data_IF_060807391674
#
_entry.id   IF_060807391674
#
_cell.length_a   1.000
_cell.length_b   1.000
_cell.length_c   1.000
_cell.angle_alpha   90.00
_cell.angle_beta   90.00
_cell.angle_gamma   90.00
#
_symmetry.space_group_name_H-M   'P 1'
#
loop_
_entity.id
_entity.type
_entity.pdbx_description
1 polymer ?
#
# COMPACT_ATOMS: atom_id res chain seq x y z
N UNK A 1 -8.12 -26.99 -13.54
CA UNK A 1 -8.40 -25.33 -12.87
C UNK A 1 -7.40 -24.51 -11.98
N UNK A 2 -7.62 -24.87 -10.66
CA UNK A 2 -6.69 -24.53 -9.61
C UNK A 2 -5.12 -24.62 -9.95
N UNK A 3 -4.83 -26.11 -10.44
CA UNK A 3 -3.88 -26.34 -10.81
C UNK A 3 -3.25 -25.52 -12.05
N UNK A 4 -3.70 -25.17 -12.81
CA UNK A 4 -3.18 -24.45 -13.73
C UNK A 4 -2.83 -23.22 -13.49
N UNK A 5 -4.09 -22.40 -13.03
CA UNK A 5 -3.60 -20.81 -12.19
C UNK A 5 -2.41 -20.70 -11.06
N UNK A 6 -1.79 -21.90 -10.48
CA UNK A 6 -0.56 -22.03 -9.56
C UNK A 6 0.26 -22.14 -10.52
N UNK A 7 0.15 -23.04 -11.50
CA UNK A 7 1.39 -23.30 -12.01
C UNK A 7 2.16 -21.80 -12.31
N UNK A 8 0.39 -21.29 -13.31
CA UNK A 8 0.78 -20.03 -13.96
C UNK A 8 1.53 -18.84 -12.73
N UNK A 9 0.71 -18.80 -11.81
CA UNK A 9 1.53 -17.92 -10.75
C UNK A 9 3.08 -18.24 -10.30
N UNK A 10 2.94 -19.53 -10.49
CA UNK A 10 4.42 -19.63 -10.01
C UNK A 10 5.85 -19.38 -11.31
N UNK A 11 4.93 -19.92 -12.22
CA UNK A 11 5.63 -19.32 -14.03
C UNK A 11 6.09 -17.73 -13.73
N UNK A 12 5.34 -16.97 -13.50
CA UNK A 12 5.42 -15.47 -13.18
C UNK A 12 6.21 -15.20 -12.01
N UNK A 13 6.35 -15.73 -10.82
CA UNK A 13 6.63 -15.15 -10.18
C UNK A 13 8.73 -15.61 -10.40
N UNK A 14 8.74 -16.64 -10.91
CA UNK A 14 9.78 -17.25 -11.26
C UNK A 14 10.55 -16.37 -12.45
N UNK A 15 9.94 -15.65 -13.08
CA UNK A 15 10.10 -14.95 -13.80
C UNK A 15 10.60 -13.46 -13.60
N UNK A 16 9.98 -13.43 -12.31
CA UNK A 16 10.13 -11.83 -11.55
C UNK A 16 9.09 -10.90 -12.18
N UNK A 17 8.07 -11.18 -12.53
CA UNK A 17 6.92 -10.66 -13.22
C UNK A 17 6.43 -9.54 -11.82
N UNK A 18 6.34 -8.17 -12.09
CA UNK A 18 5.91 -6.90 -10.98
C UNK A 18 4.40 -7.45 -10.66
N UNK A 19 3.59 -7.94 -11.67
CA UNK A 19 2.18 -8.21 -11.40
C UNK A 19 2.15 -9.17 -10.34
N UNK A 20 2.59 -10.23 -10.60
CA UNK A 20 2.46 -11.80 -9.97
C UNK A 20 2.64 -11.55 -8.30
N UNK A 21 4.00 -10.94 -8.28
CA UNK A 21 4.48 -10.43 -6.71
C UNK A 21 3.71 -9.43 -6.54
N UNK A 22 3.02 -7.97 -6.77
CA UNK A 22 1.89 -7.72 -6.21
C UNK A 22 0.65 -8.46 -5.87
N UNK A 23 0.39 -9.07 -6.49
CA UNK A 23 -0.97 -10.07 -6.60
C UNK A 23 -0.63 -11.26 -5.10
N UNK A 24 0.38 -12.14 -5.30
CA UNK A 24 1.15 -12.77 -4.11
C UNK A 24 1.40 -12.17 -2.96
N UNK A 25 1.90 -10.81 -3.04
CA UNK A 25 1.98 -10.05 -1.70
C UNK A 25 0.37 -9.58 -1.36
N UNK A 26 -0.63 -9.30 -1.94
CA UNK A 26 -1.80 -8.94 -1.68
C UNK A 26 -2.52 -10.42 -0.50
N UNK A 27 -2.00 -11.47 -1.66
CA UNK A 27 -2.93 -12.76 -0.38
C UNK A 27 -1.88 -13.05 0.70
N UNK A 28 -0.89 -12.99 0.22
CA UNK A 28 0.23 -13.37 2.03
C UNK A 28 -0.01 -12.37 2.87
N UNK A 29 -0.09 -11.35 2.58
CA UNK A 29 0.04 -10.58 3.22
C UNK A 29 -1.34 -9.89 4.14
N UNK A 30 -2.72 -10.14 3.18
CA UNK A 30 -4.18 -9.99 4.41
C UNK A 30 -4.74 -11.13 4.39
N UNK A 31 -4.68 -11.89 3.41
CA UNK A 31 -5.46 -13.64 3.60
C UNK A 31 -4.79 -14.19 4.17
N UNK A 32 -3.43 -14.97 3.69
CA UNK A 32 -3.11 -15.75 4.92
C UNK A 32 -2.64 -14.99 6.01
N UNK A 33 -2.22 -14.40 6.27
CA UNK A 33 -1.62 -13.59 7.87
C UNK A 33 -0.27 -13.23 7.21
N UNK A 34 0.79 -14.10 6.17
CA UNK A 34 1.50 -14.04 5.93
C UNK A 34 2.64 -12.86 6.10
N UNK A 35 2.92 -12.03 6.68
CA UNK A 35 3.29 -10.45 6.87
C UNK A 35 4.57 -10.79 5.93
N UNK A 36 5.42 -11.05 6.35
CA UNK A 36 6.63 -10.71 6.00
C UNK A 36 7.12 -11.72 4.72
N UNK A 37 6.52 -12.71 4.56
CA UNK A 37 6.22 -13.37 2.92
C UNK A 37 5.70 -12.01 2.03
N UNK A 38 4.38 -11.85 2.68
CA UNK A 38 3.86 -10.76 1.60
C UNK A 38 4.49 -9.10 1.67
N UNK A 39 5.21 -8.80 2.50
CA UNK A 39 6.23 -7.87 1.93
C UNK A 39 7.09 -8.13 1.28
N UNK A 40 7.74 -8.85 1.65
CA UNK A 40 8.34 -9.60 0.35
C UNK A 40 8.62 -9.19 -0.95
N UNK A 41 6.73 -10.20 -1.39
CA UNK A 41 6.69 -10.16 -2.73
C UNK A 41 6.14 -8.77 -2.94
N UNK A 42 5.75 -7.71 -1.82
CA UNK A 42 5.10 -6.51 -1.91
C UNK A 42 6.54 -5.31 -2.59
N UNK A 43 7.23 -5.67 -1.94
CA UNK A 43 8.97 -4.87 -2.19
C UNK A 43 9.34 -5.59 -3.45
N UNK A 44 9.20 -6.82 -3.78
CA UNK A 44 9.94 -6.94 -4.87
C UNK A 44 9.36 -6.05 -6.34
N UNK A 45 7.54 -6.72 -6.05
CA UNK A 45 6.81 -5.39 -7.19
C UNK A 45 7.36 -4.37 -7.22
N UNK A 46 7.81 -3.42 -5.74
CA UNK A 46 7.65 -2.08 -5.91
C UNK A 46 9.43 -1.60 -6.70
N UNK A 47 9.77 -2.70 -6.15
CA UNK A 47 11.30 -2.76 -6.90
C UNK A 47 11.42 -3.05 -8.61
N UNK A 48 10.93 -3.78 -8.93
CA UNK A 48 10.55 -3.82 -10.43
C UNK A 48 9.25 -2.62 -11.00
N UNK A 49 8.94 -1.63 -10.36
CA UNK A 49 8.53 0.02 -10.91
C UNK A 49 6.70 -0.40 -11.13
N UNK A 50 6.45 -1.99 -10.52
CA UNK A 50 4.92 -1.29 -10.35
C UNK A 50 4.22 -0.75 -9.88
N UNK A 51 3.22 0.40 -9.96
CA UNK A 51 3.08 1.28 -9.16
C UNK A 51 1.97 0.90 -7.92
N UNK A 52 1.54 0.09 -8.65
CA UNK A 52 0.44 -0.59 -6.85
C UNK A 52 1.22 -1.19 -5.67
N UNK A 53 2.34 -1.75 -6.65
CA UNK A 53 3.34 -2.22 -5.32
C UNK A 53 4.07 -1.28 -4.81
N UNK A 54 4.28 0.06 -5.20
CA UNK A 54 5.27 0.89 -4.97
C UNK A 54 4.29 1.50 -3.95
N UNK A 55 2.87 2.22 -4.02
CA UNK A 55 2.34 2.89 -3.57
C UNK A 55 1.82 1.81 -1.92
N UNK A 56 1.41 0.13 -2.41
CA UNK A 56 0.28 -0.65 -0.89
C UNK A 56 2.27 -0.58 -0.29
N UNK A 57 3.70 -0.59 -0.67
CA UNK A 57 4.06 -1.18 0.06
C UNK A 57 4.93 -0.23 0.57
N UNK A 58 4.90 1.53 0.31
CA UNK A 58 5.34 2.12 1.00
C UNK A 58 4.11 2.80 1.61
N UNK A 59 2.79 2.70 1.62
CA UNK A 59 2.15 2.58 3.14
C UNK A 59 2.09 1.77 3.81
N UNK A 60 2.75 0.44 3.40
CA UNK A 60 3.06 -0.36 4.58
C UNK A 60 4.11 -0.22 5.23
N UNK A 61 5.10 0.71 4.50
CA UNK A 61 5.95 0.79 5.43
C UNK A 61 6.29 2.25 6.31
N UNK A 62 5.49 3.19 6.20
CA UNK A 62 4.78 4.01 6.85
C UNK A 62 4.51 3.57 8.27
N UNK A 63 3.32 2.30 8.20
CA UNK A 63 2.83 2.09 9.19
C UNK A 63 3.79 0.97 10.18
N UNK A 64 4.55 0.80 9.69
CA UNK A 64 5.61 -0.01 10.25
C UNK A 64 6.66 0.96 10.72
N UNK A 65 6.72 2.20 10.30
CA UNK A 65 7.33 3.39 11.38
C UNK A 65 8.69 3.55 10.40
N UNK A 66 9.03 2.75 9.23
CA UNK A 66 10.15 2.87 8.43
C UNK A 66 9.61 3.84 7.27
N UNK A 67 9.67 4.99 8.08
CA UNK A 67 9.00 6.55 7.36
C UNK A 67 9.54 6.87 6.19
N UNK A 68 10.81 6.95 6.24
CA UNK A 68 11.78 7.37 5.10
C UNK A 68 12.00 6.09 3.76
N UNK A 69 11.53 5.34 3.76
CA UNK A 69 11.62 4.15 2.99
C UNK A 69 9.75 4.36 2.20
N UNK A 70 9.61 4.50 3.52
CA UNK A 70 7.57 4.44 3.01
C UNK A 70 7.45 5.60 2.00
N UNK A 71 7.92 6.93 2.51
CA UNK A 71 8.05 7.94 1.69
C UNK A 71 8.64 8.12 0.40
N UNK A 72 9.97 7.26 0.26
CA UNK A 72 10.59 7.16 -1.08
C UNK A 72 9.83 6.27 -2.47
N UNK A 73 9.31 5.44 -1.87
CA UNK A 73 8.13 4.91 -2.62
C UNK A 73 7.12 5.36 -3.23
N UNK A 74 6.70 6.02 -1.92
CA UNK A 74 5.40 6.90 -2.32
C UNK A 74 5.93 8.04 -3.24
N UNK A 75 6.67 8.94 -2.93
CA UNK A 75 7.10 10.05 -3.99
C UNK A 75 7.89 9.43 -5.51
N UNK A 76 7.95 8.29 -5.58
CA UNK A 76 8.10 7.47 -7.02
C UNK A 76 6.91 7.88 -7.87
N UNK A 77 5.72 7.87 -7.50
CA UNK A 77 4.56 8.20 -7.95
C UNK A 77 4.36 9.01 -8.36
N UNK A 78 4.93 10.31 -8.18
CA UNK A 78 5.51 11.84 -8.42
C UNK A 78 4.12 12.67 -7.80
N UNK A 79 3.41 12.58 -6.65
CA UNK A 79 2.09 12.46 -6.02
C UNK A 79 2.51 14.23 -5.85
N UNK A 80 3.38 15.31 -5.78
CA UNK A 80 3.64 16.03 -5.48
C UNK A 80 3.42 16.87 -7.31
N UNK A 81 3.57 16.46 -8.22
CA UNK A 81 3.13 16.74 -9.50
C UNK A 81 2.20 16.65 -10.07
N UNK A 82 1.32 15.28 -9.82
CA UNK A 82 -0.07 14.80 -10.25
C UNK A 82 -0.37 13.75 -8.82
N UNK A 83 -1.54 13.92 -8.68
CA UNK A 83 -2.44 12.86 -7.87
C UNK A 83 -3.03 11.82 -8.38
N UNK A 84 -3.24 11.89 -9.86
CA UNK A 84 -3.71 10.97 -10.20
C UNK A 84 -3.31 9.67 -10.74
N UNK A 85 -2.02 9.68 -10.55
CA UNK A 85 -1.63 7.79 -10.17
C UNK A 85 -1.60 7.28 -9.23
N UNK A 86 -1.25 8.25 -7.95
CA UNK A 86 -1.69 7.48 -6.87
C UNK A 86 -3.45 7.73 -6.15
N UNK A 87 -4.13 8.67 -7.00
CA UNK A 87 -5.62 7.91 -6.88
C UNK A 87 -5.91 7.03 -7.74
N UNK A 88 -5.16 6.37 -8.86
CA UNK A 88 -5.26 5.39 -9.34
C UNK A 88 -5.12 4.39 -8.98
N UNK A 89 -3.59 4.10 -7.62
CA UNK A 89 -3.14 3.10 -7.63
C UNK A 89 -4.50 2.79 -5.85
N UNK A 90 -4.76 4.13 -5.17
CA UNK A 90 -5.65 4.10 -4.15
C UNK A 90 -6.82 3.08 -4.89
N UNK A 91 -7.64 3.43 -6.00
CA UNK A 91 -8.67 2.21 -6.13
C UNK A 91 -8.30 1.19 -6.31
N UNK A 92 -7.35 1.14 -7.20
CA UNK A 92 -7.11 -0.07 -7.71
C UNK A 92 -7.07 -1.14 -6.23
N UNK A 93 -6.14 -0.16 -5.12
CA UNK A 93 -6.45 -1.21 -3.97
C UNK A 93 -7.59 -1.50 -2.95
N UNK A 94 -8.20 -0.61 -2.82
CA UNK A 94 -9.70 -0.64 -2.20
C UNK A 94 -10.32 -1.76 -2.99
N UNK A 95 -10.41 -2.07 -4.51
CA UNK A 95 -11.45 -3.17 -4.85
C UNK A 95 -10.61 -4.02 -4.86
N UNK A 96 -9.08 -4.35 -4.84
CA UNK A 96 -8.53 -5.64 -4.25
C UNK A 96 -9.17 -5.87 -3.00
N UNK A 97 -9.13 -5.28 -2.12
CA UNK A 97 -9.37 -5.60 -0.97
C UNK A 97 -10.90 -5.52 -0.20
N UNK A 98 -11.75 -4.84 -1.12
CA UNK A 98 -13.41 -4.80 -0.89
C UNK A 98 -13.81 -5.73 -0.27
N UNK A 99 -13.44 -7.07 -0.41
CA UNK A 99 -14.02 -8.18 0.47
C UNK A 99 -13.19 -8.72 1.75
N UNK A 100 -12.28 -7.80 1.72
CA UNK A 100 -10.66 -8.95 2.66
C UNK A 100 -10.73 -7.79 4.29
N UNK A 101 -10.95 -8.30 5.27
CA UNK A 101 -10.84 -7.37 6.62
C UNK A 101 -9.61 -6.56 6.93
N UNK A 102 -9.31 -5.79 6.74
CA UNK A 102 -8.29 -5.35 7.11
C UNK A 102 -8.35 -4.46 8.23
N UNK A 103 -7.22 -5.16 9.37
CA UNK A 103 -7.41 -4.50 10.84
C UNK A 103 -5.83 -4.02 10.80
N UNK A 104 -6.25 -2.79 11.12
CA UNK A 104 -5.65 -1.80 11.76
C UNK A 104 -4.60 -2.07 12.89
N UNK A 105 -3.20 -2.59 13.43
CA UNK A 105 -3.00 -3.09 14.83
C UNK A 105 -2.27 -1.98 15.38
N UNK A 106 -1.99 -2.20 16.46
CA UNK A 106 -1.74 -0.90 17.19
C UNK A 106 -0.54 -0.13 17.29
N UNK A 107 0.28 -0.71 16.83
CA UNK A 107 1.59 -0.11 16.62
C UNK A 107 1.14 0.17 15.64
N UNK A 108 0.44 0.15 14.45
CA UNK A 108 0.54 0.48 13.06
C UNK A 108 -0.51 2.06 13.37
N UNK A 109 -1.29 2.06 14.18
CA UNK A 109 -2.22 3.58 14.93
C UNK A 109 -1.04 4.18 15.30
N UNK A 110 -0.21 3.64 15.86
CA UNK A 110 1.09 4.20 16.88
C UNK A 110 1.67 5.18 15.96
N UNK A 111 2.23 4.17 14.80
CA UNK A 111 3.01 4.99 13.76
C UNK A 111 2.17 6.26 12.74
N UNK A 112 1.33 5.43 12.47
CA UNK A 112 0.18 6.34 11.49
C UNK A 112 -0.01 7.87 12.21
N UNK A 113 -0.42 7.80 13.57
CA UNK A 113 -0.38 9.33 14.61
C UNK A 113 0.77 10.36 14.52
N UNK A 114 1.56 9.36 14.55
CA UNK A 114 3.54 10.07 14.52
C UNK A 114 3.66 10.52 13.42
N UNK A 115 3.11 10.17 12.08
CA UNK A 115 2.84 11.22 10.81
C UNK A 115 1.88 12.32 10.67
N UNK A 116 1.08 12.73 11.45
CA UNK A 116 -0.12 13.49 11.81
C UNK A 116 0.57 15.05 11.81
N UNK A 117 0.38 15.90 11.20
CA UNK A 117 1.15 17.21 11.36
C UNK A 117 0.49 17.77 12.56
N UNK A 118 1.36 18.59 13.03
CA UNK A 118 1.33 19.01 14.35
C UNK A 118 0.28 20.48 14.37
N UNK A 119 0.17 20.95 12.74
CA UNK A 119 -0.21 22.01 12.48
C UNK A 119 -1.52 21.56 11.79
N UNK A 120 -2.79 22.15 11.86
CA UNK A 120 -3.66 21.65 10.35
C UNK A 120 -2.83 22.70 9.30
N UNK A 121 -2.53 21.69 8.01
CA UNK A 121 -2.29 22.38 6.84
C UNK A 121 -3.03 22.31 6.01
N UNK A 122 -3.90 20.98 5.55
CA UNK A 122 -4.78 21.54 4.46
C UNK A 122 -5.91 20.87 5.42
N UNK A 123 -7.42 21.18 4.41
CA UNK A 123 -8.70 20.68 4.87
C UNK A 123 -8.76 18.67 4.68
N UNK A 124 -9.58 18.50 5.33
CA UNK A 124 -9.68 16.76 5.34
C UNK A 124 -9.60 16.31 4.33
N UNK A 125 -9.23 16.42 2.96
CA UNK A 125 -9.77 15.73 1.56
C UNK A 125 -8.49 15.79 0.69
N UNK A 126 -8.47 14.86 -0.09
CA UNK A 126 -7.03 14.60 -0.68
C UNK A 126 -6.93 15.47 -1.95
N UNK A 127 -7.81 16.41 -2.50
CA UNK A 127 -7.05 17.63 -3.54
C UNK A 127 -6.38 18.52 -2.89
N UNK A 128 -5.86 18.58 -1.95
CA UNK A 128 -5.21 19.57 -1.00
C UNK A 128 -3.97 18.80 -0.80
N UNK A 129 -2.96 18.59 -0.61
CA UNK A 129 -2.17 18.05 0.38
C UNK A 129 -0.76 18.19 0.14
N UNK A 130 0.51 18.00 1.05
CA UNK A 130 1.65 19.07 0.68
C UNK A 130 3.15 17.82 1.55
N UNK A 131 3.91 18.27 1.99
CA UNK A 131 4.71 17.03 2.24
C UNK A 131 4.45 17.15 3.95
N UNK A 132 3.79 17.72 4.57
CA UNK A 132 3.60 17.76 5.68
C UNK A 132 2.10 16.67 6.14
N UNK A 133 1.01 16.38 5.13
CA UNK A 133 0.04 16.31 5.35
C UNK A 133 -0.43 14.79 4.37
N UNK A 134 0.16 14.57 3.36
CA UNK A 134 0.02 13.81 2.00
C UNK A 134 0.64 12.11 3.04
N UNK A 135 1.65 12.09 3.28
CA UNK A 135 1.63 10.51 3.65
C UNK A 135 0.41 10.15 5.07
N UNK A 136 -0.08 10.98 5.74
CA UNK A 136 -0.41 10.81 6.84
C UNK A 136 -1.77 10.63 6.27
N UNK A 137 -2.40 11.67 5.46
CA UNK A 137 -3.75 11.39 4.81
C UNK A 137 -4.21 9.83 3.93
N UNK A 138 -2.94 9.43 3.05
CA UNK A 138 -2.78 8.40 2.19
C UNK A 138 -3.41 7.30 3.09
N UNK A 139 -2.26 7.26 4.48
CA UNK A 139 -2.26 6.42 5.24
C UNK A 139 -3.65 5.73 6.26
N UNK A 140 -3.71 6.98 6.67
CA UNK A 140 -5.23 7.18 7.25
C UNK A 140 -6.41 7.00 6.44
N UNK A 141 -6.27 7.40 5.15
CA UNK A 141 -7.56 6.85 3.79
C UNK A 141 -7.62 5.54 3.89
N UNK A 142 -6.39 4.37 3.64
CA UNK A 142 -6.18 3.59 3.87
C UNK A 142 -7.06 2.60 4.68
N UNK A 143 -6.88 2.84 6.14
CA UNK A 143 -7.19 2.19 7.43
C UNK A 143 -8.74 2.66 7.54
N UNK A 144 -8.63 4.25 6.96
CA UNK A 144 -10.10 4.22 7.49
C UNK A 144 -11.26 3.28 6.56
N UNK A 145 -10.82 3.38 5.02
CA UNK A 145 -11.59 2.92 4.35
C UNK A 145 -11.82 1.40 4.86
N UNK A 146 -10.85 0.60 4.43
CA UNK A 146 -10.51 -1.26 4.78
C UNK A 146 -11.31 -1.37 6.24
N UNK A 147 -11.18 -0.70 6.96
CA UNK A 147 -11.58 -1.30 8.62
C UNK A 147 -13.00 -0.85 8.63
N UNK A 148 -13.71 -0.09 7.94
CA UNK A 148 -15.17 0.44 7.95
C UNK A 148 -15.99 -0.55 7.02
N UNK A 149 -15.35 -1.30 6.22
CA UNK A 149 -16.02 -2.53 5.84
C UNK A 149 -16.65 -3.37 5.87
N UNK A 150 -16.19 -3.99 7.53
CA UNK A 150 -16.41 -4.88 7.84
C UNK A 150 -17.77 -4.57 8.91
#
# INVERSE_FOLDING_TARGET
MLNEHIKFKELCLENGNPEAHYIEGLLQYFIHKERSTGLYHLRQSAIAKNSNGMYLYGLLMLAKGHYITGKRYLDKLQWNENLSLSDHCWKGIKNSLSAVPVRMRRQHYINMVNLEPRIDCHPDTMTEVCNNCYYYKRLNQFYRICTNSG
#
